data_IF_343095423847
#
_entry.id   IF_343095423847
#
_cell.length_a   1.000
_cell.length_b   1.000
_cell.length_c   1.000
_cell.angle_alpha   90.00
_cell.angle_beta   90.00
_cell.angle_gamma   90.00
#
_symmetry.space_group_name_H-M   'P 1'
#
loop_
_entity.id
_entity.type
_entity.pdbx_description
1 polymer ?
#
# COMPACT_ATOMS: atom_id res chain seq x y z
N UNK A 1 -5.06 -6.44 -25.78
CA UNK A 1 -5.53 -6.56 -24.44
C UNK A 1 -3.90 -6.38 -24.18
N UNK A 2 -3.54 -5.36 -23.55
CA UNK A 2 -2.13 -5.05 -22.94
C UNK A 2 -2.54 -5.84 -21.24
N UNK A 3 -1.57 -6.27 -21.03
CA UNK A 3 -1.59 -7.61 -19.73
C UNK A 3 -1.28 -6.76 -18.66
N UNK A 4 -2.18 -7.29 -17.43
CA UNK A 4 -1.98 -6.78 -16.11
C UNK A 4 -0.77 -6.88 -15.47
N UNK A 5 0.28 -7.22 -16.12
CA UNK A 5 1.60 -7.29 -15.42
C UNK A 5 2.16 -5.50 -15.95
N UNK A 6 1.72 -5.38 -16.73
CA UNK A 6 2.13 -3.90 -17.56
C UNK A 6 1.94 -2.44 -16.18
N UNK A 7 0.55 -3.05 -15.81
CA UNK A 7 -0.56 -2.08 -14.88
C UNK A 7 0.17 -2.07 -13.32
N UNK A 8 0.28 -2.94 -12.67
CA UNK A 8 1.08 -3.47 -11.75
C UNK A 8 2.57 -2.67 -11.49
N UNK A 9 3.38 -3.08 -12.63
CA UNK A 9 4.42 -1.96 -12.60
C UNK A 9 4.72 -0.64 -12.68
N UNK A 10 3.94 -0.12 -13.64
CA UNK A 10 3.66 1.16 -13.85
C UNK A 10 3.36 1.56 -12.45
N UNK A 11 2.10 1.21 -11.44
CA UNK A 11 1.49 1.90 -10.07
C UNK A 11 2.96 1.66 -9.44
N UNK A 12 3.50 1.07 -9.35
CA UNK A 12 5.12 0.91 -8.56
C UNK A 12 5.92 1.69 -8.88
N UNK A 13 6.23 2.03 -10.15
CA UNK A 13 6.85 2.60 -10.21
C UNK A 13 7.14 4.11 -10.08
N UNK A 14 5.51 4.44 -9.95
CA UNK A 14 4.89 6.14 -9.76
C UNK A 14 4.75 6.23 -8.13
N UNK A 15 4.57 4.95 -7.76
CA UNK A 15 4.52 4.94 -5.85
C UNK A 15 6.35 5.26 -5.62
N UNK A 16 6.98 4.42 -6.01
CA UNK A 16 7.97 4.35 -5.75
C UNK A 16 8.77 6.08 -5.95
N UNK A 17 8.64 6.76 -7.39
CA UNK A 17 9.18 7.96 -7.35
C UNK A 17 8.09 9.20 -6.43
N UNK A 18 7.01 9.31 -6.12
CA UNK A 18 6.63 9.60 -4.73
C UNK A 18 6.56 9.40 -3.58
N UNK A 19 7.54 8.43 -2.89
CA UNK A 19 8.01 8.01 -1.98
C UNK A 19 9.63 8.23 -1.63
N UNK A 20 10.10 8.17 -3.10
CA UNK A 20 11.64 9.08 -2.85
C UNK A 20 11.80 10.35 -2.21
N UNK A 21 11.20 10.91 -2.69
CA UNK A 21 11.25 12.47 -1.89
C UNK A 21 11.11 12.36 -0.68
N UNK A 22 10.71 11.43 0.46
CA UNK A 22 10.52 11.72 1.78
C UNK A 22 11.07 10.65 2.89
N UNK A 23 11.85 10.09 2.15
CA UNK A 23 12.55 9.12 2.68
C UNK A 23 14.08 9.36 3.48
N UNK A 24 13.65 10.31 4.69
CA UNK A 24 15.18 10.20 5.07
C UNK A 24 15.08 10.85 6.89
N UNK A 25 14.38 10.29 7.56
CA UNK A 25 15.02 10.85 8.96
C UNK A 25 14.05 9.34 10.01
N UNK A 26 14.76 8.55 10.33
CA UNK A 26 14.26 7.48 11.07
C UNK A 26 15.32 8.06 12.57
N UNK A 27 14.93 8.09 13.54
CA UNK A 27 15.21 7.33 14.86
C UNK A 27 14.11 7.56 15.70
N UNK A 28 13.39 6.62 16.78
CA UNK A 28 13.02 6.98 17.86
C UNK A 28 11.72 5.57 17.86
N UNK A 29 12.72 4.98 18.82
CA UNK A 29 11.27 3.53 18.88
C UNK A 29 10.49 3.92 19.79
N UNK A 30 8.97 4.05 19.79
CA UNK A 30 8.06 4.20 21.27
C UNK A 30 7.26 2.74 20.98
N UNK A 31 7.55 2.39 22.06
CA UNK A 31 6.56 0.83 22.51
C UNK A 31 4.98 0.57 22.25
N UNK A 32 4.75 1.73 21.84
CA UNK A 32 3.15 1.62 21.32
C UNK A 32 3.07 2.03 20.06
N UNK A 33 2.28 1.23 19.00
CA UNK A 33 2.18 1.75 17.75
C UNK A 33 1.43 3.15 18.04
N UNK A 34 1.72 4.31 17.18
CA UNK A 34 1.17 5.80 17.39
C UNK A 34 -0.43 5.39 16.83
N UNK A 35 -1.26 5.74 17.05
CA UNK A 35 -2.53 5.63 16.89
C UNK A 35 -2.83 5.82 15.43
N UNK A 36 -2.22 6.65 14.70
CA UNK A 36 -2.11 6.98 13.08
C UNK A 36 -2.04 5.74 12.52
N UNK A 37 -1.28 5.51 13.29
CA UNK A 37 -0.81 4.22 12.09
C UNK A 37 -1.38 3.01 12.42
N UNK A 38 -2.20 2.75 13.14
CA UNK A 38 -4.10 1.11 13.45
C UNK A 38 -4.77 1.85 12.77
N UNK A 39 -4.81 3.65 12.64
CA UNK A 39 -6.05 4.04 11.82
C UNK A 39 -6.02 4.10 10.27
N UNK A 40 -4.67 3.42 10.20
CA UNK A 40 -4.62 3.04 8.24
C UNK A 40 -4.87 1.76 8.20
N UNK A 41 -5.04 1.16 8.96
CA UNK A 41 -5.49 -0.55 8.79
C UNK A 41 -7.20 -0.76 8.90
N UNK A 42 -7.61 -1.97 7.67
CA UNK A 42 -9.29 -2.06 7.88
C UNK A 42 -9.38 -2.25 9.79
N UNK A 43 -10.85 -1.61 9.93
CA UNK A 43 -11.68 -1.66 11.06
C UNK A 43 -13.04 -1.87 11.18
N UNK A 44 -13.71 -2.14 11.96
CA UNK A 44 -15.01 -2.42 11.83
C UNK A 44 -15.90 -1.14 11.80
N UNK A 45 -15.13 -0.25 11.96
CA UNK A 45 -16.05 0.83 11.24
C UNK A 45 -16.32 1.48 9.83
N UNK A 46 -15.33 0.88 9.36
CA UNK A 46 -14.93 0.39 7.54
C UNK A 46 -14.64 -0.36 7.11
N UNK A 47 -15.08 -1.59 6.88
CA UNK A 47 -14.98 -2.99 6.53
C UNK A 47 -14.26 -2.93 5.39
N UNK A 48 -13.28 -3.17 4.87
CA UNK A 48 -12.21 -3.53 3.76
C UNK A 48 -13.07 -4.32 2.46
N UNK A 49 -13.30 -3.57 1.27
CA UNK A 49 -12.13 -3.16 1.13
C UNK A 49 -12.08 -1.31 1.49
N UNK A 50 -12.71 -1.18 1.83
CA UNK A 50 -13.07 0.86 2.75
C UNK A 50 -11.80 0.71 3.50
N UNK A 51 -11.26 2.04 3.24
CA UNK A 51 -10.39 2.93 3.95
C UNK A 51 -10.76 4.45 4.47
N UNK A 52 -11.42 4.50 5.46
CA UNK A 52 -11.76 5.45 6.27
C UNK A 52 -12.92 6.39 5.12
N UNK A 53 -13.87 5.45 4.74
CA UNK A 53 -15.18 5.91 3.99
C UNK A 53 -14.98 6.07 2.30
N UNK A 54 -13.59 5.85 1.95
CA UNK A 54 -13.33 5.62 0.53
C UNK A 54 -13.20 3.76 0.36
N UNK A 55 -14.02 3.51 -0.31
CA UNK A 55 -14.20 2.31 -1.44
C UNK A 55 -13.17 2.28 -2.76
N UNK A 56 -12.22 1.77 -3.01
CA UNK A 56 -11.60 1.58 -4.06
C UNK A 56 -12.69 0.51 -4.93
N UNK A 57 -12.60 1.33 -6.25
CA UNK A 57 -13.56 1.33 -7.10
C UNK A 57 -14.83 1.68 -7.10
N UNK A 58 -15.10 2.41 -6.44
CA UNK A 58 -16.71 2.75 -6.28
C UNK A 58 -16.74 4.20 -5.81
N UNK A 59 -15.93 5.17 -5.99
CA UNK A 59 -16.10 6.58 -5.78
C UNK A 59 -16.30 7.06 -7.08
N UNK A 60 -17.16 8.24 -6.38
CA UNK A 60 -17.14 9.61 -7.90
C UNK A 60 -16.45 10.47 -7.57
N UNK A 61 -15.95 11.37 -8.40
CA UNK A 61 -15.79 12.54 -7.99
C UNK A 61 -16.32 13.26 -6.79
N UNK A 62 -17.37 13.63 -6.32
CA UNK A 62 -18.29 14.25 -5.83
C UNK A 62 -17.76 13.43 -4.26
N UNK A 63 -17.40 11.85 -4.16
CA UNK A 63 -17.31 11.44 -2.97
C UNK A 63 -15.79 11.66 -2.87
N UNK A 64 -15.06 11.71 -3.66
CA UNK A 64 -13.40 12.09 -3.36
C UNK A 64 -13.39 13.94 -2.72
N UNK A 65 -14.20 14.75 -3.47
CA UNK A 65 -14.27 15.85 -3.00
C UNK A 65 -15.30 16.25 -1.72
N UNK A 66 -15.93 15.43 -1.38
CA UNK A 66 -16.39 15.46 -0.05
C UNK A 66 -15.41 14.61 1.35
N UNK A 67 -14.63 14.17 0.78
CA UNK A 67 -13.85 13.47 1.79
C UNK A 67 -12.59 14.69 1.95
N UNK A 68 -12.03 15.05 0.72
CA UNK A 68 -11.03 16.61 0.68
C UNK A 68 -11.55 17.49 1.55
N UNK A 69 -13.19 17.47 1.57
CA UNK A 69 -13.31 19.03 2.34
C UNK A 69 -13.68 18.96 3.83
N UNK A 70 -14.25 17.54 4.23
CA UNK A 70 -15.11 16.92 5.51
C UNK A 70 -14.38 15.81 5.93
N UNK A 71 -12.71 15.66 5.72
CA UNK A 71 -12.35 14.06 6.01
C UNK A 71 -12.83 13.73 7.47
N UNK A 72 -13.36 11.93 7.70
CA UNK A 72 -13.57 11.95 8.84
C UNK A 72 -12.74 11.72 9.88
N UNK A 73 -13.16 11.31 10.71
CA UNK A 73 -12.34 10.73 12.38
C UNK A 73 -10.97 11.61 12.79
N UNK A 74 -11.39 12.95 12.69
CA UNK A 74 -10.15 13.54 13.02
C UNK A 74 -8.19 13.81 12.18
N UNK A 75 -8.93 13.19 10.74
CA UNK A 75 -8.23 13.70 9.22
C UNK A 75 -8.47 14.83 9.50
N UNK A 76 -7.16 15.61 8.42
CA UNK A 76 -7.00 16.45 7.76
C UNK A 76 -6.31 16.28 6.41
N UNK A 77 -6.64 16.91 5.23
CA UNK A 77 -5.57 17.17 4.19
C UNK A 77 -4.40 17.93 4.35
N UNK A 78 -3.48 18.11 4.36
CA UNK A 78 -2.18 19.02 4.35
C UNK A 78 -2.02 19.54 3.14
N UNK A 79 -1.83 18.82 2.18
CA UNK A 79 -1.81 18.99 0.77
C UNK A 79 -2.11 18.62 -0.19
N UNK A 80 -2.78 19.16 -1.24
CA UNK A 80 -3.33 17.65 -2.85
C UNK A 80 -2.69 18.62 -3.90
N UNK A 81 -2.41 17.88 -4.35
CA UNK A 81 -1.67 18.07 -6.02
C UNK A 81 -2.66 17.21 -7.19
N UNK A 82 -3.03 17.49 -7.89
CA UNK A 82 -4.15 17.13 -9.06
C UNK A 82 -3.09 16.84 -10.64
N UNK A 83 -2.93 16.05 -10.72
CA UNK A 83 -2.65 15.70 -12.51
C UNK A 83 -3.59 14.94 -13.58
N UNK A 84 -3.98 15.90 -13.70
CA UNK A 84 -5.13 15.28 -14.86
C UNK A 84 -4.54 14.55 -16.46
N UNK A 85 -4.65 13.84 -16.95
CA UNK A 85 -4.30 13.05 -17.85
C UNK A 85 -5.20 11.64 -18.23
N UNK A 86 -4.58 10.68 -18.96
CA UNK A 86 -5.21 9.31 -19.30
C UNK A 86 -5.00 8.63 -18.33
N UNK A 87 -4.07 8.63 -17.16
CA UNK A 87 -4.15 8.16 -15.65
C UNK A 87 -3.78 9.13 -14.97
N UNK A 88 -5.33 9.71 -14.67
CA UNK A 88 -5.20 10.16 -13.58
C UNK A 88 -5.22 9.87 -11.60
N UNK A 89 -3.78 10.22 -11.51
CA UNK A 89 -3.62 9.66 -10.26
C UNK A 89 -4.04 11.59 -9.48
N UNK A 90 -4.50 11.19 -8.07
CA UNK A 90 -4.95 12.01 -7.28
C UNK A 90 -3.75 12.04 -6.08
N UNK A 91 -3.20 12.90 -5.57
CA UNK A 91 -2.09 12.62 -5.18
C UNK A 91 -2.52 13.59 -3.65
N UNK A 92 -2.73 12.78 -1.93
CA UNK A 92 -2.60 13.76 -1.15
C UNK A 92 -1.65 13.95 -0.16
N UNK A 93 -1.47 14.96 0.46
CA UNK A 93 -0.87 14.64 1.90
C UNK A 93 -1.89 14.83 2.73
N UNK A 94 -2.19 13.79 3.77
CA UNK A 94 -3.19 13.61 5.10
C UNK A 94 -2.66 13.19 6.01
N UNK A 95 -3.45 13.79 7.13
CA UNK A 95 -2.77 13.59 8.76
C UNK A 95 -3.83 13.07 9.35
N UNK A 96 -3.59 12.62 10.41
CA UNK A 96 -4.78 12.55 11.81
C UNK A 96 -4.44 13.41 12.87
N UNK A 97 -5.02 14.44 13.19
CA UNK A 97 -4.64 15.49 14.26
C UNK A 97 -3.84 14.42 15.44
N UNK A 98 -2.61 15.56 15.66
CA UNK A 98 -1.17 15.15 16.43
C UNK A 98 -0.23 14.08 15.59
N UNK A 99 -0.73 13.42 14.97
CA UNK A 99 -0.36 12.40 13.85
C UNK A 99 1.35 12.70 13.28
N UNK A 100 1.48 11.86 12.22
CA UNK A 100 2.47 12.01 10.89
C UNK A 100 1.49 12.52 10.13
N UNK A 101 2.10 12.91 8.92
CA UNK A 101 1.41 13.00 7.75
C UNK A 101 1.73 11.92 6.80
N UNK A 102 0.97 11.76 5.78
CA UNK A 102 0.89 10.33 5.03
C UNK A 102 0.65 11.13 3.55
N UNK A 103 1.20 10.12 2.22
CA UNK A 103 1.02 10.37 0.94
C UNK A 103 -0.45 9.21 1.35
N UNK A 104 -1.66 9.82 0.37
CA UNK A 104 -2.54 9.20 -0.22
C UNK A 104 -2.46 9.56 -1.70
N UNK A 105 -2.86 8.13 -1.85
CA UNK A 105 -2.78 8.12 -4.26
C UNK A 105 -4.04 7.86 -4.06
N UNK A 106 -5.10 7.98 -5.29
CA UNK A 106 -5.78 7.61 -5.76
C UNK A 106 -5.92 7.18 -7.15
N UNK A 107 -5.40 6.22 -7.64
CA UNK A 107 -5.59 5.95 -8.99
C UNK A 107 -6.50 5.48 -9.58
N UNK A 108 -7.04 6.31 -10.67
CA UNK A 108 -7.69 5.85 -11.47
C UNK A 108 -7.54 5.56 -12.82
N UNK A 109 -7.65 4.30 -13.02
CA UNK A 109 -7.61 3.69 -14.11
C UNK A 109 -8.16 4.25 -15.37
N UNK A 110 -8.24 4.55 -16.70
CA UNK A 110 -9.02 4.83 -17.54
C UNK A 110 -9.87 4.02 -18.16
N UNK A 111 -9.34 3.23 -17.89
CA UNK A 111 -10.36 1.17 -19.34
C UNK A 111 -10.57 0.33 -18.15
N UNK A 112 -10.57 0.49 -16.52
CA UNK A 112 -10.89 -0.37 -15.59
C UNK A 112 -11.72 0.39 -14.82
N UNK A 113 -12.75 -0.19 -13.90
CA UNK A 113 -13.08 0.10 -12.98
C UNK A 113 -12.29 -0.22 -11.41
N UNK A 114 -11.30 -0.21 -11.84
CA UNK A 114 -9.68 -0.51 -10.71
C UNK A 114 -9.21 0.67 -10.23
N UNK A 115 -10.53 1.53 -9.52
CA UNK A 115 -9.50 2.25 -8.68
C UNK A 115 -9.01 1.84 -7.47
N UNK A 116 -7.74 1.97 -7.07
CA UNK A 116 -7.13 1.90 -5.96
C UNK A 116 -6.65 2.85 -5.27
N UNK A 117 -6.19 2.88 -3.96
CA UNK A 117 -6.28 3.02 -2.81
C UNK A 117 -4.83 3.26 -2.34
N UNK A 118 -3.93 4.03 -2.54
CA UNK A 118 -2.45 3.79 -1.80
C UNK A 118 -2.11 4.74 -0.73
N UNK A 119 -1.61 4.20 0.51
CA UNK A 119 -1.31 5.01 1.78
C UNK A 119 0.08 4.59 1.92
N UNK A 120 0.92 5.98 1.91
CA UNK A 120 2.38 5.67 2.06
C UNK A 120 3.07 5.79 3.41
N UNK A 121 2.37 4.66 4.48
CA UNK A 121 2.72 5.15 6.23
C UNK A 121 4.49 5.23 5.83
N UNK A 122 4.70 6.23 6.96
CA UNK A 122 6.48 6.44 7.24
C UNK A 122 6.67 5.42 8.10
N UNK A 123 6.25 5.27 9.23
CA UNK A 123 6.31 4.96 10.34
C UNK A 123 5.62 3.04 10.83
N UNK A 124 5.06 2.66 9.50
CA UNK A 124 4.77 1.26 9.82
C UNK A 124 5.45 0.32 9.68
N UNK A 125 6.18 -0.67 10.37
CA UNK A 125 6.44 -2.01 10.59
C UNK A 125 5.63 -3.06 10.03
N UNK A 126 6.57 -4.35 9.31
CA UNK A 126 5.88 -5.54 9.10
C UNK A 126 5.64 -5.82 9.92
N UNK A 127 6.17 -6.23 11.02
CA UNK A 127 5.77 -6.74 12.58
C UNK A 127 4.52 -6.37 13.11
N UNK A 128 4.86 -4.98 13.35
CA UNK A 128 2.99 -4.03 13.31
C UNK A 128 1.90 -4.73 12.85
N UNK A 129 2.16 -4.85 11.12
CA UNK A 129 0.96 -5.12 10.76
C UNK A 129 0.70 -6.42 10.26
N UNK A 130 1.53 -7.66 10.50
CA UNK A 130 1.37 -9.36 10.62
C UNK A 130 0.55 -9.50 12.23
N UNK A 131 1.42 -8.30 13.27
CA UNK A 131 -0.03 -8.51 15.00
C UNK A 131 -1.13 -7.81 14.75
N UNK A 132 -1.47 -7.16 13.34
CA UNK A 132 -2.60 -6.60 13.16
C UNK A 132 -3.92 -7.57 12.29
N UNK A 133 -3.04 -8.10 11.26
CA UNK A 133 -3.92 -8.60 10.14
C UNK A 133 -3.54 -10.09 10.29
N UNK A 134 -2.85 -10.61 10.88
CA UNK A 134 -1.94 -12.03 10.74
C UNK A 134 -1.31 -12.15 9.72
N UNK A 135 -1.26 -13.39 8.88
CA UNK A 135 -0.36 -14.03 8.33
C UNK A 135 -1.14 -13.06 6.47
N UNK A 136 0.16 -12.55 5.44
CA UNK A 136 -0.81 -12.55 4.49
C UNK A 136 -0.76 -14.28 4.09
N UNK A 137 -1.81 -14.47 2.96
CA UNK A 137 -2.14 -15.64 2.19
C UNK A 137 -1.26 -15.58 0.89
N UNK A 138 -0.82 -14.85 0.76
CA UNK A 138 -0.07 -14.95 -1.13
C UNK A 138 1.28 -13.79 -1.23
N UNK A 139 2.38 -13.72 -1.63
CA UNK A 139 3.30 -12.79 -1.96
C UNK A 139 3.93 -12.62 -3.20
N UNK A 140 4.29 -11.77 -3.81
CA UNK A 140 4.98 -11.88 -5.17
C UNK A 140 6.16 -10.83 -4.86
N UNK A 141 7.20 -10.90 -5.73
CA UNK A 141 8.66 -10.56 -5.75
C UNK A 141 9.09 -9.44 -6.98
N UNK A 142 9.05 -8.50 -7.01
CA UNK A 142 9.41 -7.73 -8.16
C UNK A 142 10.68 -7.16 -8.15
N UNK A 143 11.82 -7.75 -8.78
CA UNK A 143 13.15 -7.83 -9.25
C UNK A 143 13.66 -6.29 -9.92
N UNK A 144 13.66 -5.06 -9.23
CA UNK A 144 14.64 -3.85 -10.13
C UNK A 144 15.37 -3.45 -9.24
N UNK A 145 15.69 -2.14 -9.31
CA UNK A 145 16.96 -1.67 -8.49
C UNK A 145 16.83 -2.66 -6.92
N UNK A 146 15.28 -2.40 -6.10
CA UNK A 146 15.34 -2.55 -5.08
C UNK A 146 14.00 -4.46 -5.44
N UNK A 147 14.45 -5.03 -4.31
CA UNK A 147 13.42 -5.92 -4.15
C UNK A 147 12.21 -5.65 -3.64
N UNK A 148 11.29 -5.63 -4.17
CA UNK A 148 9.66 -4.73 -3.64
C UNK A 148 8.96 -6.79 -3.29
N UNK A 149 8.79 -7.14 -2.46
CA UNK A 149 7.94 -7.88 -2.02
C UNK A 149 6.37 -7.44 -1.64
N UNK A 150 5.34 -7.70 -2.13
CA UNK A 150 4.12 -7.73 -2.30
C UNK A 150 3.63 -8.80 -1.60
N UNK A 151 2.69 -8.48 -0.33
CA UNK A 151 2.31 -9.13 0.68
C UNK A 151 0.95 -9.21 0.42
N UNK A 152 -0.37 -10.44 0.21
CA UNK A 152 -1.71 -10.23 -0.66
C UNK A 152 -2.60 -10.64 0.87
N UNK A 153 -2.98 -9.79 1.52
CA UNK A 153 -4.30 -10.21 2.67
C UNK A 153 -5.56 -9.97 2.15
N UNK A 154 -6.10 -11.28 1.09
CA UNK A 154 -7.47 -10.96 0.47
C UNK A 154 -8.36 -10.92 0.98
N UNK A 155 -8.24 -10.95 2.41
CA UNK A 155 -9.59 -11.35 3.17
C UNK A 155 -9.66 -9.11 3.58
N UNK A 156 -8.62 -8.88 3.78
CA UNK A 156 -8.87 -7.18 3.78
C UNK A 156 -8.79 -6.24 2.51
N UNK A 157 -8.91 -7.14 1.64
CA UNK A 157 -8.61 -6.53 -0.07
C UNK A 157 -7.26 -5.52 0.22
N UNK A 158 -6.37 -6.05 0.65
CA UNK A 158 -4.95 -5.50 0.88
C UNK A 158 -3.93 -5.84 0.30
N UNK A 159 -3.14 -4.82 -0.53
CA UNK A 159 -1.39 -5.52 -0.90
C UNK A 159 -0.75 -4.12 0.00
N UNK A 160 0.43 -4.98 0.44
CA UNK A 160 1.28 -4.53 1.30
C UNK A 160 2.40 -4.33 0.82
N UNK A 161 3.08 -3.49 0.60
CA UNK A 161 4.26 -3.62 -0.54
C UNK A 161 5.47 -2.72 0.70
N UNK A 162 6.65 -3.95 0.61
CA UNK A 162 7.94 -3.76 1.23
C UNK A 162 9.01 -3.26 0.34
N UNK A 163 10.12 -2.55 0.92
CA UNK A 163 10.98 -2.66 -0.20
C UNK A 163 12.07 -3.08 0.91
N UNK A 164 12.72 -4.33 0.44
CA UNK A 164 13.65 -4.71 1.18
C UNK A 164 15.24 -4.33 0.13
N UNK A 165 16.20 -3.80 0.85
CA UNK A 165 17.93 -4.01 0.22
C UNK A 165 18.26 -5.26 -0.69
N UNK A 166 19.45 -4.76 -1.60
CA UNK A 166 19.26 -6.35 -2.37
C UNK A 166 20.04 -6.81 -1.29
N UNK A 167 21.05 -6.41 -0.69
CA UNK A 167 21.81 -7.24 0.49
C UNK A 167 21.15 -8.42 1.71
N UNK A 168 19.86 -7.77 1.84
CA UNK A 168 18.96 -8.54 2.66
C UNK A 168 18.55 -10.00 2.25
N UNK A 169 18.56 -11.06 3.11
CA UNK A 169 18.57 -12.14 2.69
C UNK A 169 17.09 -12.67 3.27
N UNK A 170 16.25 -11.86 4.21
CA UNK A 170 15.48 -12.32 5.22
C UNK A 170 14.25 -11.10 5.12
N UNK A 171 12.92 -11.67 5.31
CA UNK A 171 11.82 -10.49 5.92
C UNK A 171 11.38 -10.30 7.23
N UNK A 172 12.55 -9.15 7.55
CA UNK A 172 12.25 -8.34 9.17
C UNK A 172 10.90 -8.45 9.52
N UNK A 173 10.70 -8.26 10.97
CA UNK A 173 9.53 -7.75 11.26
C UNK A 173 9.84 -5.96 11.38
N UNK A 174 11.45 -5.77 11.48
CA UNK A 174 11.57 -4.52 11.66
C UNK A 174 11.42 -3.38 10.34
N UNK A 175 11.44 -4.19 9.06
CA UNK A 175 11.27 -3.29 7.66
C UNK A 175 10.18 -2.79 7.74
N UNK A 176 10.01 -1.54 7.19
CA UNK A 176 8.94 -0.18 6.87
C UNK A 176 8.45 -1.03 5.64
N UNK A 177 7.06 -0.77 5.66
CA UNK A 177 5.78 -0.73 5.25
C UNK A 177 6.21 0.57 4.54
N UNK A 178 6.20 0.35 2.49
CA UNK A 178 6.22 1.43 1.77
C UNK A 178 4.89 1.81 1.57
N UNK A 179 4.38 1.16 0.99
CA UNK A 179 2.71 1.46 0.95
C UNK A 179 1.62 0.53 1.32
N UNK A 180 0.67 0.63 1.72
CA UNK A 180 -0.73 -0.25 1.99
C UNK A 180 -1.85 0.51 0.87
N UNK A 181 -1.98 -1.03 0.30
CA UNK A 181 -2.70 -0.55 -1.43
C UNK A 181 -4.40 -1.29 -1.46
N UNK A 182 -5.29 -0.51 -1.33
CA UNK A 182 -6.11 -1.35 -1.21
C UNK A 182 -7.06 -1.19 -2.70
N UNK A 183 -7.82 -2.43 -2.90
CA UNK A 183 -8.27 -2.65 -4.30
C UNK A 183 -9.91 -2.87 -4.19
N UNK A 184 -10.22 -3.18 -5.08
CA UNK A 184 -11.69 -3.49 -5.28
C UNK A 184 -12.01 -5.05 -5.57
N UNK A 185 -10.91 -5.32 -6.44
CA UNK A 185 -11.03 -6.61 -7.05
C UNK A 185 -9.20 -7.54 -6.49
N UNK A 186 -10.09 -8.76 -5.81
CA UNK A 186 -9.15 -9.73 -5.34
C UNK A 186 -8.02 -9.93 -6.42
N UNK A 187 -6.86 -9.71 -6.24
CA UNK A 187 -5.42 -10.22 -7.14
C UNK A 187 -5.97 -11.34 -7.27
N UNK A 188 -5.88 -12.04 -9.16
CA UNK A 188 -6.29 -13.41 -10.05
C UNK A 188 -5.27 -14.08 -8.98
N UNK A 189 -5.31 -15.10 -8.26
CA UNK A 189 -3.98 -16.25 -7.30
C UNK A 189 -3.43 -16.78 -8.17
N UNK A 190 -3.63 -17.18 -9.74
CA UNK A 190 -2.77 -17.56 -10.51
C UNK A 190 -1.33 -16.53 -11.02
N UNK A 191 -0.97 -15.61 -10.26
CA UNK A 191 0.58 -14.66 -10.56
C UNK A 191 0.97 -14.95 -8.96
N UNK A 192 0.35 -15.19 -8.05
CA UNK A 192 1.21 -15.33 -6.47
C UNK A 192 1.60 -16.56 -6.04
N UNK A 193 2.49 -16.71 -5.10
CA UNK A 193 2.87 -17.69 -4.60
C UNK A 193 2.45 -17.60 -3.02
N UNK A 194 1.80 -18.92 -3.18
CA UNK A 194 1.34 -19.23 -1.30
C UNK A 194 2.20 -18.89 -0.19
N UNK A 195 1.81 -18.07 0.89
CA UNK A 195 2.61 -17.97 1.55
C UNK A 195 3.03 -18.92 2.91
N UNK A 196 3.52 -19.35 3.17
CA UNK A 196 4.62 -20.70 4.01
C UNK A 196 4.78 -20.10 5.17
N UNK A 197 5.35 -18.62 5.43
CA UNK A 197 5.94 -18.16 6.67
C UNK A 197 7.06 -17.11 6.46
N UNK A 198 7.80 -16.71 7.34
CA UNK A 198 8.92 -16.12 6.94
C UNK A 198 9.93 -16.80 6.35
N UNK A 199 9.91 -16.94 5.12
CA UNK A 199 10.93 -17.22 4.08
C UNK A 199 12.68 -16.60 3.81
N UNK A 200 13.43 -17.23 3.48
CA UNK A 200 14.75 -16.86 2.98
C UNK A 200 14.35 -16.34 1.38
N UNK A 201 14.94 -15.07 1.03
CA UNK A 201 15.12 -14.40 -0.22
C UNK A 201 15.85 -15.19 -1.62
N UNK A 202 16.17 -16.57 -1.27
CA UNK A 202 16.50 -17.02 -2.49
C UNK A 202 15.49 -17.98 -2.35
N UNK A 203 14.90 -18.68 -1.70
CA UNK A 203 13.64 -18.81 -1.73
C UNK A 203 12.29 -18.03 -2.57
N UNK A 204 12.20 -17.00 -2.28
CA UNK A 204 11.74 -16.06 -3.23
C UNK A 204 12.17 -16.39 -4.99
N UNK A 205 13.26 -15.79 -5.15
CA UNK A 205 13.98 -16.43 -6.36
C UNK A 205 13.52 -17.60 -6.98
N UNK A 206 14.42 -18.48 -5.98
CA UNK A 206 14.00 -20.21 -6.70
C UNK A 206 12.06 -20.61 -6.98
N UNK A 207 11.62 -19.90 -6.61
CA UNK A 207 9.79 -19.87 -6.68
C UNK A 207 9.68 -19.63 -8.07
N UNK A 208 10.72 -18.68 -8.93
CA UNK A 208 9.93 -18.86 -10.29
C UNK A 208 11.28 -19.18 -10.70
N UNK A 209 10.63 -20.45 -11.68
CA UNK A 209 11.55 -21.17 -12.56
C UNK A 209 11.79 -20.30 -13.40
N UNK A 210 13.29 -19.95 -13.27
CA UNK A 210 14.10 -19.10 -14.94
C UNK A 210 13.19 -19.72 -15.70
N UNK A 211 13.08 -18.92 -16.97
CA UNK A 211 13.25 -19.28 -17.76
C UNK A 211 14.70 -19.33 -18.52
#
# INVERSE_FOLDING_TARGET
MIAPRLFSVILILTLISAGLVGGARLLGRSDSLPSSVLALLPDDSCAAPCWQGLRPGYWTEGEIRRWLSDPPHGWEVVESKNRSGHSAYLWYVIRQHGGKSINLTLLRTANTQDNELALAPHDLRLGDLLSRLGQPRYYNVLVGQKYLVLLHFPDNSLTVVIAMPQGDSFLSPELPVYVLAYSFHPWDALLHTKWNGPMHLSEFLNGRGTP
#
